data_IF_329070672513
#
_entry.id   IF_329070672513
#
_cell.length_a   1.000
_cell.length_b   1.000
_cell.length_c   1.000
_cell.angle_alpha   90.00
_cell.angle_beta   90.00
_cell.angle_gamma   90.00
#
_symmetry.space_group_name_H-M   'P 1'
#
loop_
_entity.id
_entity.type
_entity.pdbx_description
1 polymer ?
#
# COMPACT_ATOMS: atom_id res chain seq x y z
N UNK A 1 16.85 -16.50 26.78
CA UNK A 1 15.83 -16.47 25.83
C UNK A 1 15.33 -15.31 25.17
N UNK A 2 15.80 -15.33 23.92
CA UNK A 2 15.67 -13.49 23.21
C UNK A 2 13.84 -13.75 22.86
N UNK A 3 13.19 -12.65 23.33
CA UNK A 3 12.11 -12.03 23.25
C UNK A 3 12.51 -11.87 21.70
N UNK A 4 11.64 -12.56 20.48
CA UNK A 4 11.41 -11.34 19.15
C UNK A 4 10.52 -10.62 19.49
N UNK A 5 10.98 -9.40 19.23
CA UNK A 5 9.77 -8.12 19.05
C UNK A 5 9.27 -7.81 18.07
N UNK A 6 7.90 -8.91 18.04
CA UNK A 6 7.16 -8.52 17.12
C UNK A 6 6.64 -7.43 17.18
N UNK A 7 7.39 -7.35 15.63
CA UNK A 7 6.68 -5.33 15.25
C UNK A 7 5.91 -5.68 14.60
N UNK A 8 4.34 -5.18 15.48
CA UNK A 8 3.14 -4.66 14.88
C UNK A 8 3.31 -3.79 13.93
N UNK A 9 3.36 -3.48 12.54
CA UNK A 9 3.53 -2.67 11.96
C UNK A 9 2.00 -2.08 11.88
N UNK A 10 2.04 -0.90 12.68
CA UNK A 10 0.47 -0.26 12.70
C UNK A 10 0.43 0.90 12.66
N UNK A 11 1.58 1.43 11.28
CA UNK A 11 1.60 2.74 10.88
C UNK A 11 0.54 2.80 9.60
N UNK A 12 -0.48 3.79 10.05
CA UNK A 12 -1.88 4.04 10.08
C UNK A 12 -1.31 4.53 8.56
N UNK A 13 -1.10 4.54 7.58
CA UNK A 13 -1.03 5.42 6.15
C UNK A 13 -1.86 6.29 6.00
N UNK A 14 -1.13 7.72 6.60
CA UNK A 14 -2.08 9.18 6.77
C UNK A 14 -2.98 9.63 5.35
N UNK A 15 -2.62 8.82 4.09
CA UNK A 15 -3.77 8.98 3.31
C UNK A 15 -4.89 8.41 3.25
N UNK A 16 -4.87 7.02 4.25
CA UNK A 16 -5.73 6.33 3.66
C UNK A 16 -7.17 7.54 5.21
N UNK A 17 -7.10 7.92 6.04
CA UNK A 17 -7.59 8.55 6.27
C UNK A 17 -8.44 9.86 6.17
N UNK A 18 -7.74 10.36 4.75
CA UNK A 18 -8.47 11.29 3.85
C UNK A 18 -10.08 11.10 3.54
N UNK A 19 -10.83 12.24 3.46
CA UNK A 19 -11.88 12.16 3.02
C UNK A 19 -11.92 12.51 1.72
N UNK A 20 -12.44 11.63 0.81
CA UNK A 20 -12.59 11.41 -0.27
C UNK A 20 -13.44 12.53 -1.02
N UNK A 21 -13.52 13.74 -0.56
CA UNK A 21 -14.35 14.76 -1.03
C UNK A 21 -14.41 15.46 -2.33
N UNK A 22 -12.82 15.35 -2.71
CA UNK A 22 -12.80 15.92 -4.44
C UNK A 22 -13.06 15.30 -5.20
N UNK A 23 -13.96 15.18 -5.82
CA UNK A 23 -14.94 14.76 -7.68
C UNK A 23 -14.05 14.73 -8.46
N UNK A 24 -13.07 14.31 -8.46
CA UNK A 24 -12.33 14.42 -9.64
C UNK A 24 -12.58 13.16 -10.83
N UNK A 25 -13.10 12.29 -10.65
CA UNK A 25 -13.81 11.59 -11.46
C UNK A 25 -15.12 10.27 -11.14
N UNK A 26 -15.61 10.04 -12.71
CA UNK A 26 -16.70 9.52 -11.99
C UNK A 26 -16.35 8.02 -11.05
N UNK A 27 -15.49 7.56 -11.44
CA UNK A 27 -15.21 6.34 -10.72
C UNK A 27 -15.25 6.34 -9.13
N UNK A 28 -14.65 7.62 -9.07
CA UNK A 28 -14.52 8.18 -7.82
C UNK A 28 -15.51 8.54 -6.97
N UNK A 29 -16.59 8.86 -7.55
CA UNK A 29 -17.93 9.07 -7.57
C UNK A 29 -18.69 8.12 -6.92
N UNK A 30 -18.65 7.06 -8.14
CA UNK A 30 -19.76 6.25 -7.81
C UNK A 30 -18.84 4.74 -6.63
N UNK A 31 -17.66 5.06 -6.25
CA UNK A 31 -17.16 4.53 -4.84
C UNK A 31 -17.04 5.26 -4.06
N UNK A 32 -17.45 6.18 -3.86
CA UNK A 32 -18.07 6.75 -2.73
C UNK A 32 -19.32 6.92 -2.03
N UNK A 33 -20.08 6.83 -3.60
CA UNK A 33 -21.77 6.89 -3.27
C UNK A 33 -21.96 5.15 -2.90
N UNK A 34 -21.03 4.34 -3.26
CA UNK A 34 -21.53 2.71 -3.22
C UNK A 34 -20.81 2.42 -1.82
N UNK A 35 -19.93 2.58 -1.03
CA UNK A 35 -19.62 2.69 -0.04
C UNK A 35 -20.30 3.83 1.12
N UNK A 36 -20.94 4.78 0.91
CA UNK A 36 -21.47 5.66 1.73
C UNK A 36 -22.98 4.83 2.05
N UNK A 37 -23.41 4.39 0.65
CA UNK A 37 -24.51 3.52 0.76
C UNK A 37 -25.06 2.32 1.85
N UNK A 38 -23.52 1.71 1.47
CA UNK A 38 -23.17 0.50 2.15
C UNK A 38 -23.14 0.32 3.54
N UNK A 39 -22.36 1.57 3.89
CA UNK A 39 -22.00 1.70 5.29
C UNK A 39 -23.15 2.62 5.91
N UNK A 40 -23.84 3.06 4.97
CA UNK A 40 -24.94 4.33 6.26
C UNK A 40 -24.08 5.39 6.28
N UNK A 41 -23.20 6.15 5.71
CA UNK A 41 -22.13 7.06 6.09
C UNK A 41 -21.87 7.75 5.09
N UNK A 42 -22.32 9.27 5.41
CA UNK A 42 -22.41 10.27 4.64
C UNK A 42 -20.47 10.93 4.45
N UNK A 43 -20.03 10.81 5.51
CA UNK A 43 -18.56 11.17 5.34
C UNK A 43 -17.39 10.23 4.68
N UNK A 44 -17.76 9.76 4.08
CA UNK A 44 -16.89 8.30 3.35
C UNK A 44 -15.27 8.59 3.22
N UNK A 45 -14.04 7.92 3.99
CA UNK A 45 -12.55 7.98 3.56
C UNK A 45 -12.45 6.97 2.64
N UNK A 46 -10.50 7.12 2.29
CA UNK A 46 -10.26 5.98 1.59
C UNK A 46 -10.23 4.92 2.02
N UNK A 47 -9.98 4.46 3.16
CA UNK A 47 -10.13 3.45 4.38
C UNK A 47 -11.28 2.33 4.37
N UNK A 48 -12.44 3.50 4.19
CA UNK A 48 -13.94 2.64 4.19
C UNK A 48 -13.83 1.86 2.99
N UNK A 49 -13.42 3.05 1.74
CA UNK A 49 -13.44 2.15 0.33
C UNK A 49 -13.02 0.98 0.40
N UNK A 50 -11.66 0.96 0.96
CA UNK A 50 -10.30 0.22 0.83
C UNK A 50 -11.00 -0.95 1.72
N UNK A 51 -11.80 -1.16 2.62
CA UNK A 51 -12.40 -2.55 3.31
C UNK A 51 -13.78 -2.65 2.56
N UNK A 52 -14.62 -1.88 2.24
CA UNK A 52 -15.34 -2.08 1.35
C UNK A 52 -15.24 -3.06 0.47
N UNK A 53 -14.40 -2.69 -0.48
CA UNK A 53 -13.77 -3.36 -1.59
C UNK A 53 -13.40 -5.09 -1.25
N UNK A 54 -12.36 -4.71 -0.43
CA UNK A 54 -12.03 -6.09 -0.02
C UNK A 54 -13.28 -6.96 0.79
N UNK A 55 -14.39 -6.16 0.92
CA UNK A 55 -15.50 -7.29 2.03
C UNK A 55 -16.29 -7.70 0.27
N UNK A 56 -16.53 -6.56 -0.58
CA UNK A 56 -17.72 -7.43 -1.92
C UNK A 56 -16.73 -7.72 -3.17
N UNK A 57 -15.23 -7.14 -3.42
CA UNK A 57 -14.66 -7.74 -4.29
C UNK A 57 -12.77 -8.54 -3.73
N UNK A 58 -13.45 -9.68 -2.75
CA UNK A 58 -12.01 -10.04 -2.33
C UNK A 58 -10.72 -10.52 -3.38
N UNK A 59 -10.80 -11.10 -4.43
CA UNK A 59 -10.10 -11.57 -5.26
C UNK A 59 -9.37 -10.46 -5.62
N UNK A 60 -9.98 -8.90 -6.14
CA UNK A 60 -9.54 -7.76 -6.89
C UNK A 60 -8.30 -7.78 -5.74
N UNK A 61 -8.76 -7.17 -4.31
CA UNK A 61 -8.27 -7.07 -3.47
C UNK A 61 -6.94 -7.81 -2.99
N UNK A 62 -6.62 -9.05 -3.03
CA UNK A 62 -6.00 -9.77 -3.07
C UNK A 62 -4.57 -10.43 -4.15
N UNK A 63 -5.06 -10.02 -5.49
CA UNK A 63 -4.27 -9.54 -6.37
C UNK A 63 -3.49 -8.45 -6.03
N UNK A 64 -4.27 -7.51 -6.01
CA UNK A 64 -3.70 -6.32 -5.65
C UNK A 64 -2.17 -6.17 -4.65
N UNK A 65 -2.82 -7.14 -3.07
CA UNK A 65 -1.68 -6.79 -2.60
C UNK A 65 -1.18 -8.09 -2.60
N UNK A 66 -0.93 -9.13 -3.48
CA UNK A 66 0.25 -10.09 -4.20
C UNK A 66 1.15 -9.09 -5.00
N UNK A 67 0.23 -8.86 -5.94
CA UNK A 67 1.36 -7.83 -6.90
C UNK A 67 2.22 -7.22 -5.88
N UNK A 68 1.54 -6.21 -5.39
CA UNK A 68 2.46 -5.06 -4.53
C UNK A 68 3.48 -5.30 -3.76
N UNK A 69 3.54 -6.51 -3.28
CA UNK A 69 4.19 -7.59 -2.34
C UNK A 69 5.58 -8.25 -3.19
N UNK A 70 4.63 -8.84 -4.31
CA UNK A 70 5.92 -9.13 -5.10
C UNK A 70 7.13 -8.21 -5.65
N UNK A 71 6.01 -7.03 -6.12
CA UNK A 71 7.26 -5.89 -6.90
C UNK A 71 7.90 -5.64 -5.51
N UNK A 72 7.33 -5.12 -4.54
CA UNK A 72 8.27 -4.54 -3.02
C UNK A 72 9.45 -5.79 -2.86
N UNK A 73 9.75 -6.86 -2.91
CA UNK A 73 10.75 -7.54 -2.61
C UNK A 73 11.86 -7.43 -3.49
N UNK A 74 11.13 -7.17 -4.99
CA UNK A 74 11.96 -7.01 -6.24
C UNK A 74 12.83 -6.28 -6.11
N UNK A 75 12.02 -4.91 -6.08
CA UNK A 75 12.72 -3.45 -5.48
C UNK A 75 13.84 -3.34 -4.66
N UNK A 76 13.58 -4.06 -3.55
CA UNK A 76 14.33 -4.19 -2.42
C UNK A 76 15.54 -5.07 -2.70
N UNK A 77 15.37 -5.98 -3.23
CA UNK A 77 16.75 -7.13 -3.88
C UNK A 77 17.41 -6.33 -4.58
N UNK A 78 16.71 -5.87 -5.81
CA UNK A 78 17.38 -4.51 -7.21
C UNK A 78 18.06 -3.51 -6.33
N UNK A 79 17.96 -2.75 -5.19
CA UNK A 79 18.24 -1.46 -4.60
C UNK A 79 19.64 -2.21 -3.77
N UNK A 80 19.39 -3.60 -3.08
CA UNK A 80 20.71 -4.23 -2.38
C UNK A 80 21.20 -4.76 -3.03
N UNK A 81 21.20 -5.25 -4.43
CA UNK A 81 22.45 -5.46 -5.78
C UNK A 81 22.65 -3.99 -6.20
N UNK A 82 22.42 -3.51 -6.60
CA UNK A 82 23.05 -2.21 -6.59
C UNK A 82 23.90 -1.35 -5.96
N UNK A 83 23.76 -1.62 -4.78
CA UNK A 83 24.78 -0.97 -3.75
C UNK A 83 25.62 -1.86 -3.81
N UNK A 84 25.69 -3.24 -3.93
CA UNK A 84 27.01 -3.79 -3.65
C UNK A 84 27.80 -3.42 -4.72
N UNK A 85 27.11 -3.28 -6.24
CA UNK A 85 27.93 -2.92 -7.29
C UNK A 85 28.49 -1.65 -7.13
N UNK A 86 27.97 -0.87 -6.77
CA UNK A 86 28.55 0.57 -6.24
C UNK A 86 29.72 0.77 -5.17
N UNK A 87 29.44 -0.21 -4.45
CA UNK A 87 30.55 -0.73 -3.34
C UNK A 87 31.94 -1.03 -3.91
N UNK A 88 31.95 -2.29 -4.44
CA UNK A 88 33.06 -2.50 -5.65
C UNK A 88 33.91 -1.85 -7.16
N UNK A 89 33.06 -0.98 -7.46
CA UNK A 89 33.36 0.14 -8.44
C UNK A 89 33.94 1.42 -7.40
N UNK A 90 33.97 1.86 -6.38
CA UNK A 90 34.24 2.41 -5.84
C UNK A 90 35.94 2.09 -4.88
N UNK A 91 35.94 0.87 -4.78
CA UNK A 91 37.44 -0.04 -4.38
C UNK A 91 38.28 -0.21 -5.32
N UNK A 92 37.56 0.07 -6.90
CA UNK A 92 38.97 -0.27 -7.79
C UNK A 92 39.21 1.20 -8.56
N UNK A 93 38.51 2.26 -8.01
CA UNK A 93 39.21 3.65 -8.70
C UNK A 93 39.73 4.07 -7.04
N UNK A 94 40.39 4.08 -6.07
CA UNK A 94 41.15 4.35 -5.28
C UNK A 94 42.56 3.40 -5.40
N UNK A 95 42.70 2.66 -6.44
CA UNK A 95 44.07 1.72 -6.06
C UNK A 95 44.59 2.16 -7.55
#
# INVERSE_FOLDING_TARGET
>A
MTEKQETTITEENPLLALPSKEKESDLKNYLIDFTGTFLEEEDVTVNMIAEVLASEFPEFAFAFAEENFIRGYETGLNDAYASFQTQNATENEIS
#
